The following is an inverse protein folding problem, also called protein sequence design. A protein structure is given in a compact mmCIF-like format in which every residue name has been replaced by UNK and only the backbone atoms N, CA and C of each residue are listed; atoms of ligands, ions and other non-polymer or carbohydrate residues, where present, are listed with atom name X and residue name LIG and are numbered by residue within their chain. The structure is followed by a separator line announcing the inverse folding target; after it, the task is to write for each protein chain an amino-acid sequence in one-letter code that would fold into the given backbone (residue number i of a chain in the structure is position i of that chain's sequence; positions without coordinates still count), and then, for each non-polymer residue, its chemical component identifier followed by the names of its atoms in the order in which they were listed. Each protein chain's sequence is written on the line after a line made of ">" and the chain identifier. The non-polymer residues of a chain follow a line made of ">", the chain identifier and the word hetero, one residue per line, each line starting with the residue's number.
data_IF_007977300685
#
_entry.id   IF_007977300685
#
_cell.length_a   1.000
_cell.length_b   1.000
_cell.length_c   1.000
_cell.angle_alpha   90.00
_cell.angle_beta   90.00
_cell.angle_gamma   90.00
#
_symmetry.space_group_name_H-M   'P 1'
#
loop_
_entity.id
_entity.type
_entity.pdbx_description
1 polymer ?
#
# COMPACT_ATOMS: atom_id res chain seq x y z
N UNK A 1 -5.07 19.92 9.70
CA UNK A 1 -4.07 18.93 9.62
C UNK A 1 -4.36 17.33 9.50
N UNK A 2 -5.60 17.20 8.59
CA UNK A 2 -6.21 15.90 8.48
C UNK A 2 -6.50 15.24 6.69
N UNK A 3 -5.65 15.71 6.07
CA UNK A 3 -6.29 15.94 4.47
C UNK A 3 -5.56 14.89 3.55
N UNK A 4 -4.20 14.37 4.26
CA UNK A 4 -3.95 13.47 3.40
C UNK A 4 -3.86 11.85 3.56
N UNK A 5 -5.05 11.27 4.46
CA UNK A 5 -5.51 10.56 4.57
C UNK A 5 -6.54 9.96 3.48
N UNK A 6 -6.68 11.05 2.74
CA UNK A 6 -8.63 10.74 1.90
C UNK A 6 -7.57 10.96 0.29
N UNK A 7 -6.63 11.19 0.20
CA UNK A 7 -5.91 11.39 -1.31
C UNK A 7 -4.85 9.88 -1.76
N UNK A 8 -4.83 8.22 -1.02
CA UNK A 8 -4.03 7.24 -1.71
C UNK A 8 -5.01 6.26 -1.83
N UNK A 9 -5.20 5.83 -2.65
CA UNK A 9 -5.94 4.79 -3.47
C UNK A 9 -5.06 4.23 -3.00
N UNK A 10 -5.30 3.29 -1.98
CA UNK A 10 -4.93 1.82 -1.02
C UNK A 10 -5.86 0.64 -1.59
N UNK A 11 -5.58 -0.04 -1.95
CA UNK A 11 -6.35 -1.56 -2.01
C UNK A 11 -5.46 -2.70 -1.58
N UNK A 12 -6.38 -3.38 -0.81
CA UNK A 12 -5.70 -4.81 -0.39
C UNK A 12 -6.19 -5.74 -0.82
N UNK A 13 -6.02 -6.99 -1.45
CA UNK A 13 -6.72 -7.91 -2.31
C UNK A 13 -7.50 -7.56 -3.22
N UNK A 14 -7.62 -6.83 -4.22
CA UNK A 14 -7.94 -6.33 -5.42
C UNK A 14 -9.49 -5.15 -4.32
N UNK A 15 -9.72 -4.94 -3.28
CA UNK A 15 -10.71 -4.55 -2.56
C UNK A 15 -9.82 -2.89 -1.86
N UNK A 16 -10.69 -1.75 -2.47
CA UNK A 16 -10.60 -0.41 -1.85
C UNK A 16 -9.91 -0.41 -0.18
N UNK A 17 -8.74 -0.33 0.31
CA UNK A 17 -8.66 -0.25 1.69
C UNK A 17 -9.08 1.03 2.15
N UNK A 18 -9.33 1.29 3.14
CA UNK A 18 -10.11 2.82 4.52
C UNK A 18 -9.01 2.76 5.01
N UNK A 19 -8.24 3.99 5.34
CA UNK A 19 -7.66 4.15 6.70
C UNK A 19 -8.09 3.79 7.46
N UNK A 20 -7.21 2.03 8.55
CA UNK A 20 -8.10 1.51 9.34
C UNK A 20 -8.38 0.07 8.90
N UNK A 21 -8.52 -0.05 7.98
CA UNK A 21 -8.64 -1.36 7.40
C UNK A 21 -7.27 -2.14 8.07
N UNK A 22 -7.96 -3.61 8.76
CA UNK A 22 -7.03 -4.48 8.76
C UNK A 22 -6.52 -5.29 7.47
N UNK A 23 -5.09 -5.13 7.58
CA UNK A 23 -4.59 -6.72 6.71
C UNK A 23 -3.71 -7.53 7.80
N UNK A 24 -3.56 -8.38 6.72
CA UNK A 24 -2.78 -9.49 6.80
C UNK A 24 -1.64 -10.16 6.57
N UNK A 25 -0.90 -10.65 7.05
CA UNK A 25 0.26 -11.79 6.41
C UNK A 25 -0.42 -12.08 5.30
N UNK A 26 0.22 -12.04 4.14
CA UNK A 26 0.09 -12.80 2.73
C UNK A 26 -0.29 -11.68 2.04
N UNK A 27 -1.11 -10.60 2.32
CA UNK A 27 -1.89 -9.77 1.74
C UNK A 27 -1.63 -9.14 0.75
N UNK A 28 -2.27 -8.11 -0.30
CA UNK A 28 -1.77 -7.71 -1.75
C UNK A 28 -2.04 -6.21 -1.20
N UNK A 29 -1.09 -5.56 -1.34
CA UNK A 29 -1.46 -3.81 -1.10
C UNK A 29 -0.90 -3.58 -2.40
N UNK A 30 -1.80 -3.00 -3.31
CA UNK A 30 -1.98 -2.16 -4.23
C UNK A 30 -2.04 -0.54 -3.57
N UNK A 31 -1.02 0.39 -3.67
CA UNK A 31 -1.08 1.40 -3.08
C UNK A 31 -0.39 2.23 -4.84
N UNK A 32 -2.05 3.08 -4.76
CA UNK A 32 -1.94 4.26 -5.85
C UNK A 32 -1.19 5.77 -5.93
N UNK A 33 -0.15 6.28 -6.12
CA UNK A 33 0.80 7.29 -6.10
C UNK A 33 0.49 8.15 -7.34
N UNK A 34 -0.87 8.88 -7.60
CA UNK A 34 -1.27 9.78 -8.50
C UNK A 34 -0.73 8.87 -10.09
N UNK A 35 0.06 8.97 -10.96
CA UNK A 35 0.10 8.06 -12.26
C UNK A 35 1.21 6.95 -11.49
N UNK A 36 1.54 6.52 -10.30
CA UNK A 36 2.04 5.37 -9.88
C UNK A 36 1.75 4.17 -9.72
N UNK A 37 1.74 3.02 -9.71
CA UNK A 37 0.56 2.00 -9.07
C UNK A 37 2.31 1.39 -8.51
N UNK A 38 2.02 1.13 -7.04
CA UNK A 38 2.87 0.27 -6.32
C UNK A 38 2.44 -1.03 -5.98
N UNK A 39 2.61 -1.84 -6.02
CA UNK A 39 2.08 -3.19 -5.75
C UNK A 39 3.00 -4.02 -4.67
N UNK A 40 2.67 -3.83 -3.20
CA UNK A 40 3.68 -4.51 -2.56
C UNK A 40 3.02 -5.29 -1.75
N UNK A 41 3.65 -6.61 -1.33
CA UNK A 41 3.32 -7.75 -0.33
C UNK A 41 3.20 -8.05 0.65
N UNK A 42 2.54 -8.44 1.64
CA UNK A 42 2.64 -7.94 3.32
C UNK A 42 3.58 -9.38 3.43
N UNK A 43 4.43 -9.71 4.23
CA UNK A 43 5.37 -10.78 4.42
C UNK A 43 5.34 -10.98 5.65
N UNK A 44 5.30 -10.04 6.88
CA UNK A 44 5.00 -10.05 7.81
C UNK A 44 3.98 -8.74 9.13
N UNK A 45 3.36 -8.62 9.83
CA UNK A 45 2.66 -7.95 10.48
C UNK A 45 3.29 -7.70 11.50
N UNK A 46 3.79 -6.44 12.33
CA UNK A 46 3.79 -6.02 13.21
C UNK A 46 3.36 -4.53 13.89
N UNK A 47 2.87 -4.95 15.24
CA UNK A 47 1.90 -3.91 16.06
C UNK A 47 2.86 -2.43 15.92
N UNK A 48 4.08 -2.87 15.89
CA UNK A 48 5.00 -1.60 16.50
C UNK A 48 6.05 -1.46 15.27
N UNK A 49 5.40 -1.39 14.19
CA UNK A 49 6.00 -1.43 12.66
C UNK A 49 6.65 0.47 12.62
N UNK A 50 8.46 0.33 13.48
CA UNK A 50 9.09 1.32 13.10
C UNK A 50 9.46 1.36 12.15
N UNK A 51 10.27 2.73 11.39
CA UNK A 51 9.93 2.79 9.65
C UNK A 51 11.79 2.12 9.72
N UNK A 52 12.01 1.47 10.60
CA UNK A 52 13.44 0.64 10.17
C UNK A 52 12.69 -0.77 10.04
N UNK A 53 12.20 -0.71 10.53
CA UNK A 53 11.54 -2.50 10.35
C UNK A 53 10.13 -2.20 8.94
N UNK A 54 9.96 -1.35 9.04
CA UNK A 54 8.86 -1.60 7.60
C UNK A 54 9.04 -2.34 6.21
N UNK A 55 10.28 -1.99 6.25
CA UNK A 55 10.72 -2.74 4.77
C UNK A 55 11.19 -4.23 4.84
N UNK A 56 11.03 -4.65 5.67
CA UNK A 56 11.18 -6.05 6.01
C UNK A 56 9.86 -6.65 6.14
N UNK A 57 8.97 -5.99 6.58
CA UNK A 57 7.63 -6.33 6.64
C UNK A 57 6.77 -6.28 5.20
N UNK A 58 6.89 -6.33 4.17
CA UNK A 58 6.25 -5.75 2.93
C UNK A 58 7.62 -5.78 1.76
N UNK A 59 7.16 -6.63 0.93
CA UNK A 59 8.41 -6.76 -0.45
C UNK A 59 7.35 -5.86 -1.48
N UNK A 60 7.85 -4.95 -1.97
CA UNK A 60 7.57 -4.54 -3.87
C UNK A 60 7.64 -5.43 -4.58
N UNK A 61 6.47 -6.00 -5.23
CA UNK A 61 6.39 -7.15 -6.49
C UNK A 61 5.84 -7.01 -7.54
N UNK A 62 5.83 -5.17 -8.09
CA UNK A 62 5.48 -4.51 -9.01
C UNK A 62 5.28 -3.09 -8.94
N UNK A 63 5.89 -2.35 -9.42
CA UNK A 63 5.84 -0.72 -10.06
C UNK A 63 5.61 -0.36 -11.28
N UNK A 64 4.55 0.35 -11.35
CA UNK A 64 3.70 0.78 -12.64
C UNK A 64 3.65 1.84 -12.91
N UNK A 65 3.91 2.54 -14.12
CA UNK A 65 3.65 4.15 -14.18
C UNK A 65 2.54 4.24 -15.03
N UNK A 66 0.83 4.58 -14.38
CA UNK A 66 -0.29 4.55 -15.38
C UNK A 66 -0.21 5.77 -15.99
N UNK A 67 0.60 6.02 -17.50
CA UNK A 67 0.60 7.55 -17.57
C UNK A 67 -0.64 7.57 -18.35
N UNK A 68 -1.26 8.33 -18.14
CA UNK A 68 -2.82 8.81 -18.37
C UNK A 68 -2.70 9.73 -19.26
N UNK A 69 -2.07 9.88 -20.25
CA UNK A 69 -2.05 10.11 -21.73
C UNK A 69 -3.00 10.11 -22.38
N UNK A 70 -4.12 10.74 -22.47
CA UNK A 70 -5.36 11.11 -23.60
C UNK A 70 -5.78 12.19 -23.35
#
# INVERSE_FOLDING_TARGET
>A
AKEVAEKGRIAVNGVTAKPGTNVKSGDELVIRFGPKIVTAKIERLEENAKKEQATEMYTIIKEERTDESR
#
